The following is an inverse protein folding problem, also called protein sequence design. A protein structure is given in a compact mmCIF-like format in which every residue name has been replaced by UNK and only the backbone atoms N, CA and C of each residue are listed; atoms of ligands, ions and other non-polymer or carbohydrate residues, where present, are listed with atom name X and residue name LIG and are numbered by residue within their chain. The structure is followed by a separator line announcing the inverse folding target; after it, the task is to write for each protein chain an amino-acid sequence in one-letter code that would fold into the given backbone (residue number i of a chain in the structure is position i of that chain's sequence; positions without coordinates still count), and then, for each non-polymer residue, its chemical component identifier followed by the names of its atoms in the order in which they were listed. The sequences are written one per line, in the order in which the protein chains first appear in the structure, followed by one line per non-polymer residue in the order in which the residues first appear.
data_IF_884285640914
#
_entry.id   IF_884285640914
#
_cell.length_a   1.000
_cell.length_b   1.000
_cell.length_c   1.000
_cell.angle_alpha   90.00
_cell.angle_beta   90.00
_cell.angle_gamma   90.00
#
_symmetry.space_group_name_H-M   'P 1'
#
loop_
_entity.id
_entity.type
_entity.pdbx_description
1 polymer ?
#
# COMPACT_ATOMS: atom_id res chain seq x y z
N UNK A 1 -8.77 -35.99 -8.82
CA UNK A 1 -9.09 -35.00 -9.52
C UNK A 1 -8.93 -33.43 -8.95
N UNK A 2 -9.37 -33.11 -10.03
CA UNK A 2 -8.59 -31.38 -9.25
C UNK A 2 -10.00 -30.74 -8.66
N UNK A 3 -9.64 -30.02 -8.56
CA UNK A 3 -10.48 -28.70 -7.50
C UNK A 3 -11.51 -27.74 -8.35
N UNK A 4 -10.69 -27.37 -9.28
CA UNK A 4 -11.74 -26.64 -9.59
C UNK A 4 -10.47 -26.13 -11.44
N UNK A 5 -11.05 -26.36 -12.26
CA UNK A 5 -10.66 -25.78 -13.61
C UNK A 5 -11.11 -24.40 -14.33
N UNK A 6 -10.21 -23.85 -14.90
CA UNK A 6 -11.05 -22.11 -15.47
C UNK A 6 -10.52 -22.81 -16.57
N UNK A 7 -11.96 -22.82 -17.30
CA UNK A 7 -11.46 -22.41 -19.01
C UNK A 7 -11.76 -21.62 -20.38
N UNK A 8 -11.09 -21.29 -21.37
CA UNK A 8 -11.25 -20.66 -22.05
C UNK A 8 -11.29 -18.81 -21.81
N UNK A 9 -10.64 -18.25 -20.92
CA UNK A 9 -10.19 -17.77 -20.26
C UNK A 9 -8.95 -17.30 -21.48
N UNK A 10 -8.42 -15.89 -21.61
CA UNK A 10 -7.69 -15.05 -21.84
C UNK A 10 -6.83 -14.58 -20.20
N UNK A 11 -5.20 -15.92 -20.10
CA UNK A 11 -4.96 -15.92 -19.12
C UNK A 11 -3.79 -14.91 -18.93
N UNK A 12 -3.26 -14.06 -18.14
CA UNK A 12 -2.34 -13.21 -18.24
C UNK A 12 -1.41 -14.02 -17.57
N UNK A 13 0.01 -14.22 -18.15
CA UNK A 13 0.93 -15.30 -17.95
C UNK A 13 2.12 -14.57 -19.11
N UNK A 14 2.79 -14.60 -17.98
CA UNK A 14 4.68 -14.19 -18.55
C UNK A 14 4.44 -12.50 -18.67
N UNK A 15 3.68 -11.80 -18.49
CA UNK A 15 3.36 -10.69 -19.06
C UNK A 15 2.62 -10.74 -20.76
N UNK A 16 1.98 -11.72 -20.86
CA UNK A 16 0.79 -12.04 -21.70
C UNK A 16 0.13 -12.49 -21.89
N UNK A 17 -1.31 -11.83 -22.39
CA UNK A 17 -2.34 -12.22 -22.73
C UNK A 17 -2.60 -13.69 -23.49
N UNK A 18 -2.91 -15.07 -23.24
CA UNK A 18 -2.82 -16.25 -23.93
C UNK A 18 -4.28 -17.34 -23.30
N UNK A 19 -4.68 -17.87 -24.31
CA UNK A 19 -5.93 -18.41 -24.33
C UNK A 19 -5.52 -19.82 -23.90
N UNK A 20 -5.38 -19.83 -22.70
CA UNK A 20 -5.34 -21.21 -22.03
C UNK A 20 -6.11 -21.06 -20.87
N UNK A 21 -6.18 -22.75 -20.07
CA UNK A 21 -6.91 -23.48 -19.04
C UNK A 21 -5.64 -23.18 -17.92
N UNK A 22 -6.54 -22.93 -16.73
CA UNK A 22 -5.97 -22.96 -15.17
C UNK A 22 -6.42 -24.14 -14.85
N UNK A 23 -5.58 -25.44 -13.89
CA UNK A 23 -6.30 -26.16 -13.17
C UNK A 23 -5.97 -25.79 -11.56
N UNK A 24 -6.41 -26.11 -10.67
CA UNK A 24 -6.89 -25.74 -9.31
C UNK A 24 -6.28 -27.68 -8.72
N UNK A 25 -5.49 -27.67 -7.98
CA UNK A 25 -5.78 -28.55 -6.72
C UNK A 25 -5.07 -28.28 -5.53
N UNK A 26 -5.70 -28.49 -4.36
CA UNK A 26 -5.47 -28.49 -3.23
C UNK A 26 -4.95 -26.89 -2.96
N UNK A 27 -6.04 -26.30 -3.34
CA UNK A 27 -5.84 -24.74 -3.81
C UNK A 27 -4.72 -23.77 -3.92
N UNK A 28 -3.97 -24.59 -4.95
CA UNK A 28 -3.02 -24.36 -5.71
C UNK A 28 -3.08 -24.72 -7.12
N UNK A 29 -2.59 -23.55 -7.52
CA UNK A 29 -2.24 -23.78 -9.50
C UNK A 29 -1.25 -25.30 -9.58
N UNK A 30 -2.11 -25.53 -9.91
CA UNK A 30 -1.44 -27.54 -10.39
C UNK A 30 -1.27 -27.71 -12.04
N UNK A 31 -1.89 -26.79 -12.80
CA UNK A 31 -1.54 -27.04 -14.52
C UNK A 31 -1.90 -25.41 -14.84
N UNK A 32 -0.89 -25.40 -15.86
CA UNK A 32 -1.73 -24.43 -17.24
C UNK A 32 -1.06 -24.97 -18.20
N UNK A 33 -2.21 -24.63 -19.25
CA UNK A 33 -2.53 -25.03 -20.77
C UNK A 33 -3.41 -25.80 -20.98
N UNK A 34 -3.63 -27.41 -21.67
CA UNK A 34 -4.23 -27.99 -21.79
C UNK A 34 -3.88 -28.72 -20.48
N UNK A 35 -5.45 -29.34 -20.47
CA UNK A 35 -6.10 -30.03 -18.78
C UNK A 35 -7.40 -31.05 -19.88
N UNK A 36 -6.73 -32.17 -19.75
CA UNK A 36 -7.88 -33.36 -20.13
C UNK A 36 -8.02 -33.98 -18.32
N UNK A 37 -7.93 -33.57 -17.63
CA UNK A 37 -8.70 -34.30 -16.44
C UNK A 37 -9.91 -33.66 -15.43
N UNK A 38 -11.07 -34.59 -14.61
CA UNK A 38 -11.70 -34.23 -13.96
C UNK A 38 -11.76 -32.89 -13.00
N UNK A 39 -12.58 -32.14 -12.92
CA UNK A 39 -12.38 -31.51 -11.80
C UNK A 39 -13.86 -31.17 -11.08
N UNK A 40 -13.94 -31.06 -9.39
CA UNK A 40 -15.27 -31.15 -8.97
C UNK A 40 -15.98 -29.75 -9.79
N UNK A 41 -15.21 -28.40 -9.94
CA UNK A 41 -16.04 -27.40 -10.34
C UNK A 41 -15.12 -27.11 -11.41
N UNK A 42 -16.23 -26.83 -12.88
CA UNK A 42 -15.34 -26.09 -13.80
C UNK A 42 -16.25 -24.19 -14.12
N UNK A 43 -15.50 -23.09 -14.42
CA UNK A 43 -15.44 -22.23 -14.64
C UNK A 43 -15.31 -21.97 -16.14
N UNK A 44 -16.29 -21.46 -16.90
CA UNK A 44 -16.10 -20.87 -18.43
C UNK A 44 -15.59 -19.44 -17.93
N UNK A 45 -14.61 -19.18 -18.72
CA UNK A 45 -14.21 -18.02 -18.75
C UNK A 45 -14.32 -16.94 -20.07
N UNK A 46 -15.16 -17.39 -20.96
CA UNK A 46 -14.94 -17.03 -22.24
C UNK A 46 -15.50 -15.55 -22.28
N UNK A 47 -14.32 -14.89 -23.15
CA UNK A 47 -15.07 -13.67 -23.09
C UNK A 47 -14.33 -12.37 -21.81
N UNK A 48 -13.59 -13.57 -21.40
CA UNK A 48 -12.98 -12.93 -19.87
C UNK A 48 -11.58 -12.95 -19.81
N UNK A 49 -10.81 -11.94 -18.71
CA UNK A 49 -9.30 -11.86 -18.33
C UNK A 49 -9.29 -12.54 -17.29
N UNK A 50 -8.38 -13.53 -17.49
CA UNK A 50 -8.31 -14.10 -16.01
C UNK A 50 -6.63 -13.73 -15.40
N UNK A 51 -6.76 -13.10 -14.31
CA UNK A 51 -5.76 -12.71 -13.84
C UNK A 51 -5.29 -13.27 -12.56
N UNK A 52 -4.19 -13.03 -12.02
CA UNK A 52 -3.37 -13.29 -10.47
C UNK A 52 -4.48 -12.49 -9.85
N UNK A 53 -4.61 -12.90 -8.54
CA UNK A 53 -5.61 -12.14 -7.71
C UNK A 53 -4.51 -11.05 -7.24
N UNK A 54 -5.36 -9.88 -7.25
CA UNK A 54 -4.61 -8.59 -6.73
C UNK A 54 -4.40 -8.62 -5.08
N UNK A 55 -3.42 -8.08 -5.06
CA UNK A 55 -2.62 -7.90 -3.46
C UNK A 55 -2.90 -6.14 -3.38
N UNK A 56 -3.37 -5.79 -2.60
CA UNK A 56 -3.51 -4.27 -1.92
C UNK A 56 -2.28 -4.12 -0.62
N UNK A 57 -1.48 -3.11 -0.94
CA UNK A 57 -0.10 -3.63 0.23
C UNK A 57 -0.26 -2.32 0.74
N UNK A 58 -1.61 -2.03 0.81
CA UNK A 58 -2.02 -0.45 1.81
C UNK A 58 -3.37 0.11 2.38
N UNK A 59 -3.78 -0.98 3.20
CA UNK A 59 -5.04 -1.00 3.59
C UNK A 59 -5.45 -0.44 5.25
N UNK A 60 -6.73 0.12 5.34
CA UNK A 60 -6.58 1.14 6.67
C UNK A 60 -8.37 0.25 6.61
N UNK A 61 -8.48 -0.73 7.61
CA UNK A 61 -9.29 -1.35 7.67
C UNK A 61 -10.16 -1.10 9.10
N UNK A 62 -8.83 0.14 10.05
CA UNK A 62 -9.55 1.03 11.35
C UNK A 62 -9.93 -0.13 12.76
N UNK A 63 -9.57 -1.16 12.43
CA UNK A 63 -9.73 -2.30 14.03
C UNK A 63 -8.17 -2.41 14.44
N UNK A 64 -8.61 -2.45 15.39
CA UNK A 64 -8.96 -1.74 16.37
C UNK A 64 -9.33 -0.51 16.46
N UNK A 65 -10.37 0.12 16.90
CA UNK A 65 -10.57 1.48 17.89
C UNK A 65 -11.69 2.42 16.86
N UNK A 66 -11.71 2.38 15.37
CA UNK A 66 -12.74 2.99 14.42
C UNK A 66 -13.92 1.67 13.67
N UNK A 67 -13.91 1.25 14.22
CA UNK A 67 -14.73 0.02 13.96
C UNK A 67 -16.43 0.34 12.79
N UNK A 68 -16.39 1.74 13.17
CA UNK A 68 -17.80 2.07 12.86
C UNK A 68 -17.60 2.53 11.47
N UNK A 69 -16.17 2.87 11.19
CA UNK A 69 -15.67 3.76 9.58
C UNK A 69 -15.60 2.18 8.85
N UNK A 70 -14.57 1.29 9.45
CA UNK A 70 -14.51 -0.03 8.62
C UNK A 70 -14.08 -1.04 9.67
N UNK A 71 -13.95 -2.15 9.65
CA UNK A 71 -13.70 -3.36 10.45
C UNK A 71 -12.90 -4.61 9.30
N UNK A 72 -12.31 -5.63 10.12
CA UNK A 72 -11.65 -6.67 9.40
C UNK A 72 -12.30 -7.17 8.32
N UNK A 73 -13.93 -7.71 8.83
CA UNK A 73 -14.75 -8.27 8.43
C UNK A 73 -15.04 -7.50 7.07
N UNK A 74 -15.52 -6.33 7.05
CA UNK A 74 -16.22 -6.04 6.08
C UNK A 74 -15.40 -5.24 5.26
N UNK A 75 -14.02 -4.73 5.31
CA UNK A 75 -12.84 -4.49 4.42
C UNK A 75 -12.55 -5.68 3.86
N UNK A 76 -12.40 -7.11 4.36
CA UNK A 76 -11.69 -8.28 3.74
C UNK A 76 -13.12 -8.11 2.98
N UNK A 77 -14.22 -8.04 2.97
CA UNK A 77 -15.14 -8.76 2.06
C UNK A 77 -15.58 -7.92 1.29
N UNK A 78 -15.17 -6.56 1.35
CA UNK A 78 -15.02 -5.30 0.63
C UNK A 78 -13.84 -5.58 -0.72
N UNK A 79 -12.64 -6.03 -0.49
CA UNK A 79 -11.74 -6.49 -0.67
C UNK A 79 -11.54 -7.55 -1.81
N UNK A 80 -12.53 -8.68 -1.40
CA UNK A 80 -12.48 -9.94 -2.16
C UNK A 80 -13.72 -9.72 -3.31
N UNK A 81 -14.68 -8.80 -3.14
CA UNK A 81 -15.83 -8.54 -4.13
C UNK A 81 -14.98 -7.38 -5.22
N UNK A 82 -14.15 -6.56 -5.31
CA UNK A 82 -13.39 -6.18 -5.53
C UNK A 82 -11.81 -6.98 -6.24
N UNK A 83 -11.59 -8.39 -6.06
CA UNK A 83 -10.78 -8.79 -6.83
C UNK A 83 -9.51 -8.69 -6.09
N UNK A 84 -9.63 -8.52 -4.77
CA UNK A 84 -8.37 -7.92 -4.12
C UNK A 84 -8.69 -9.67 -3.35
N UNK A 85 -7.17 -10.09 -3.59
CA UNK A 85 -6.96 -11.60 -2.44
C UNK A 85 -5.99 -11.60 -1.50
N UNK A 86 -5.49 -10.39 -1.19
CA UNK A 86 -4.09 -10.32 -0.19
C UNK A 86 -4.58 -9.10 0.37
N UNK A 87 -3.83 -8.56 1.54
CA UNK A 87 -4.01 -7.42 1.69
C UNK A 87 -3.24 -7.02 2.96
N UNK A 88 -2.16 -6.06 2.90
CA UNK A 88 -1.11 -5.38 3.92
C UNK A 88 -1.79 -4.41 4.52
N UNK A 89 -2.28 -4.73 5.65
CA UNK A 89 -2.94 -3.50 6.45
C UNK A 89 -1.84 -2.41 7.63
N UNK A 90 -2.30 -1.62 7.93
CA UNK A 90 -1.53 -0.58 8.36
C UNK A 90 -1.54 -0.50 9.59
N UNK A 91 -0.68 -0.14 10.84
CA UNK A 91 -0.91 0.35 11.96
C UNK A 91 -1.22 1.38 12.46
N UNK A 92 -1.82 2.38 11.76
CA UNK A 92 -2.41 3.45 12.85
C UNK A 92 -4.00 3.09 12.98
N UNK A 93 -3.73 2.05 14.15
CA UNK A 93 -5.21 1.93 14.27
C UNK A 93 -5.28 2.76 16.16
N UNK A 94 -6.12 2.27 16.89
CA UNK A 94 -6.16 2.77 18.10
C UNK A 94 -6.94 1.38 19.60
N UNK A 95 -5.60 1.23 20.06
CA UNK A 95 -4.64 1.81 19.73
C UNK A 95 -3.68 1.14 18.98
N UNK A 96 -2.74 1.67 18.57
CA UNK A 96 -1.73 1.89 16.97
C UNK A 96 -0.93 0.12 17.41
N UNK A 97 -0.93 -0.08 16.03
CA UNK A 97 0.24 -1.84 16.02
C UNK A 97 1.66 -1.55 16.34
N UNK A 98 2.05 -0.56 17.18
CA UNK A 98 3.54 -0.60 18.24
C UNK A 98 4.26 -1.18 18.54
N UNK A 99 3.77 -2.31 19.49
CA UNK A 99 4.04 -3.20 20.34
C UNK A 99 3.93 -4.43 19.69
N UNK A 100 4.55 -5.75 20.69
CA UNK A 100 4.17 -7.16 20.52
C UNK A 100 3.06 -7.55 20.90
N UNK A 101 1.90 -6.69 21.83
CA UNK A 101 0.32 -7.05 22.72
C UNK A 101 -0.12 -6.55 21.56
N UNK A 102 -0.44 -5.31 21.07
CA UNK A 102 -1.42 -4.88 19.67
C UNK A 102 -1.04 -5.60 18.75
N UNK A 103 0.12 -6.00 18.69
CA UNK A 103 0.35 -6.48 17.04
C UNK A 103 -0.78 -8.34 17.45
N UNK A 104 -0.41 -8.80 18.41
CA UNK A 104 -0.74 -10.24 18.89
C UNK A 104 -2.25 -9.90 18.73
N UNK A 105 -3.21 -8.74 19.73
CA UNK A 105 -4.12 -8.53 19.60
C UNK A 105 -4.68 -8.38 18.27
N UNK A 106 -4.58 -7.75 17.24
CA UNK A 106 -4.66 -7.67 15.63
C UNK A 106 -4.42 -9.00 14.92
N UNK A 107 -3.66 -9.80 14.93
CA UNK A 107 -3.71 -11.15 14.48
C UNK A 107 -4.89 -11.67 15.39
N UNK A 108 -5.75 -11.34 16.39
CA UNK A 108 -6.61 -12.71 17.48
C UNK A 108 -7.66 -12.18 16.55
N UNK A 109 -7.74 -10.66 16.60
CA UNK A 109 -9.06 -10.35 15.82
C UNK A 109 -9.13 -10.63 14.26
N UNK A 110 -8.20 -10.80 13.96
CA UNK A 110 -8.48 -11.35 12.19
C UNK A 110 -8.53 -12.76 11.74
N UNK A 111 -8.24 -13.33 13.01
CA UNK A 111 -8.82 -15.00 13.31
C UNK A 111 -10.19 -15.27 12.70
N UNK A 112 -10.18 -16.04 11.87
CA UNK A 112 -11.74 -16.68 10.95
C UNK A 112 -12.96 -15.58 10.53
N UNK A 113 -11.92 -14.16 10.56
CA UNK A 113 -13.06 -13.00 10.49
C UNK A 113 -12.97 -12.89 8.94
N UNK A 114 -11.28 -12.35 8.46
CA UNK A 114 -10.63 -12.49 7.11
C UNK A 114 -11.59 -13.02 6.24
N UNK A 115 -11.43 -12.52 5.11
CA UNK A 115 -12.04 -13.31 3.21
C UNK A 115 -10.70 -13.50 2.70
N UNK A 116 -9.92 -12.52 3.45
CA UNK A 116 -8.73 -12.83 2.16
C UNK A 116 -7.93 -12.86 2.79
N UNK A 117 -6.25 -13.44 2.21
CA UNK A 117 -5.29 -13.40 2.72
C UNK A 117 -4.90 -12.03 3.52
N UNK A 118 -4.20 -12.13 4.37
CA UNK A 118 -3.76 -10.89 4.46
C UNK A 118 -2.73 -10.91 6.07
N UNK A 119 -1.87 -9.91 6.08
CA UNK A 119 -0.23 -9.76 6.91
C UNK A 119 -0.64 -8.47 7.36
N UNK A 120 0.10 -7.96 8.73
CA UNK A 120 0.12 -6.61 9.21
C UNK A 120 1.81 -5.88 9.20
N UNK A 121 1.50 -4.98 8.95
CA UNK A 121 2.34 -4.07 9.21
C UNK A 121 2.89 -3.64 10.74
N UNK A 122 3.74 -3.82 11.20
CA UNK A 122 4.22 -3.28 13.05
C UNK A 122 4.98 -1.96 12.77
N UNK A 123 4.37 -0.75 13.20
CA UNK A 123 4.17 0.30 13.11
C UNK A 123 5.41 1.33 13.92
N UNK A 124 6.56 1.32 13.52
CA UNK A 124 7.74 1.86 13.80
C UNK A 124 7.26 3.31 14.60
N UNK A 125 7.90 3.60 15.86
CA UNK A 125 8.06 4.73 16.75
C UNK A 125 9.75 5.19 17.32
N UNK A 126 10.00 6.38 17.89
CA UNK A 126 11.18 6.87 18.25
C UNK A 126 11.57 5.55 19.33
N UNK A 127 10.71 5.01 19.75
CA UNK A 127 10.35 4.12 21.68
C UNK A 127 10.91 2.80 21.29
N UNK A 128 10.65 2.15 19.74
CA UNK A 128 10.93 0.57 18.89
C UNK A 128 11.46 0.40 18.24
N UNK A 129 12.37 1.64 18.09
CA UNK A 129 13.41 1.48 16.55
C UNK A 129 14.08 0.74 17.16
N UNK A 130 15.49 0.22 18.58
CA UNK A 130 16.14 -0.68 18.56
C UNK A 130 15.57 -1.83 18.59
N UNK A 131 14.39 -2.09 18.33
CA UNK A 131 13.60 -3.28 18.51
C UNK A 131 13.44 -4.16 17.07
N UNK A 132 13.23 -3.22 16.43
CA UNK A 132 12.64 -3.88 15.32
C UNK A 132 12.61 -5.28 14.61
N UNK A 133 14.06 -5.61 14.65
CA UNK A 133 14.43 -7.10 13.59
C UNK A 133 14.03 -8.02 14.36
N UNK A 134 13.55 -7.87 15.66
CA UNK A 134 12.73 -8.92 17.23
C UNK A 134 11.54 -9.23 16.44
N UNK A 135 10.81 -7.87 16.59
CA UNK A 135 9.28 -7.50 15.93
C UNK A 135 8.88 -7.60 14.35
N UNK A 136 9.47 -7.65 13.95
CA UNK A 136 9.78 -7.88 12.21
C UNK A 136 9.50 -9.65 12.23
N UNK A 137 10.05 -10.57 13.21
CA UNK A 137 10.37 -11.75 13.28
C UNK A 137 8.98 -12.57 13.29
N UNK A 138 7.92 -11.77 14.11
CA UNK A 138 6.56 -12.20 14.40
C UNK A 138 5.94 -12.57 12.98
N UNK A 139 5.02 -13.89 13.42
CA UNK A 139 4.49 -14.39 12.58
C UNK A 139 3.21 -13.43 11.86
N UNK A 140 2.53 -13.02 11.24
CA UNK A 140 1.58 -11.78 10.17
C UNK A 140 2.23 -10.84 10.11
N UNK A 141 3.77 -10.66 10.25
CA UNK A 141 4.23 -9.13 10.09
C UNK A 141 4.67 -9.19 8.39
N UNK A 142 4.25 -8.64 8.00
CA UNK A 142 4.95 -8.45 6.34
C UNK A 142 5.69 -7.23 6.52
N UNK A 143 6.09 -6.47 7.22
CA UNK A 143 6.81 -5.21 7.22
C UNK A 143 6.87 -3.90 8.62
N UNK A 144 7.62 -3.54 8.08
CA UNK A 144 7.57 -2.24 9.12
C UNK A 144 6.75 -0.57 8.39
N UNK A 145 5.73 -0.28 8.82
CA UNK A 145 5.02 1.09 8.86
C UNK A 145 5.96 2.22 8.88
N UNK A 146 6.71 3.37 8.73
CA UNK A 146 6.68 4.68 9.17
C UNK A 146 6.66 5.75 8.88
N UNK A 147 5.84 6.13 9.89
CA UNK A 147 5.09 7.57 9.22
C UNK A 147 5.98 8.83 9.44
N UNK A 148 6.82 9.67 8.41
CA UNK A 148 7.75 10.74 8.53
C UNK A 148 6.81 11.64 8.47
N UNK A 149 5.73 12.05 8.39
CA UNK A 149 5.03 13.12 9.03
C UNK A 149 3.39 12.55 8.85
N UNK A 150 2.56 13.70 9.37
CA UNK A 150 0.78 13.45 9.56
C UNK A 150 0.43 11.86 9.99
N UNK A 151 1.21 11.97 11.06
CA UNK A 151 0.40 10.58 11.67
C UNK A 151 -0.34 11.50 13.00
N UNK A 152 -1.03 10.21 14.02
CA UNK A 152 -1.79 10.26 15.29
C UNK A 152 -1.11 9.36 16.17
N UNK A 153 -1.00 9.54 17.46
CA UNK A 153 -0.24 9.06 18.33
C UNK A 153 0.88 9.25 18.56
N UNK A 154 1.20 8.03 19.04
CA UNK A 154 2.58 7.41 18.75
C UNK A 154 3.85 7.36 17.60
N UNK A 155 2.82 7.18 16.37
CA UNK A 155 3.36 6.55 15.40
C UNK A 155 4.15 7.53 14.78
N UNK A 156 4.15 8.66 14.63
CA UNK A 156 4.88 9.86 14.09
C UNK A 156 6.88 9.56 14.17
N UNK A 157 7.49 9.55 13.62
CA UNK A 157 9.04 9.51 13.16
C UNK A 157 9.78 10.76 12.50
N UNK A 158 9.37 11.65 12.96
CA UNK A 158 9.79 13.02 12.36
C UNK A 158 11.44 13.45 11.78
N UNK A 159 11.70 13.37 13.37
CA UNK A 159 13.00 13.56 13.52
C UNK A 159 14.53 12.57 12.53
N UNK A 160 15.72 13.12 12.01
CA UNK A 160 16.06 12.42 10.97
C UNK A 160 16.83 11.33 11.72
N UNK A 161 17.31 11.29 13.10
CA UNK A 161 18.19 10.33 13.73
C UNK A 161 17.10 9.53 14.40
N UNK A 162 16.01 9.53 14.01
CA UNK A 162 14.96 8.39 14.94
C UNK A 162 14.54 7.46 13.39
N UNK A 163 14.62 8.16 12.08
CA UNK A 163 14.24 7.35 11.11
C UNK A 163 15.63 6.56 10.79
N UNK A 164 16.89 7.36 11.21
CA UNK A 164 18.06 6.70 10.39
C UNK A 164 18.10 5.13 11.41
N UNK A 165 17.90 5.28 13.14
CA UNK A 165 17.47 4.14 13.24
C UNK A 165 16.82 2.97 13.01
N UNK A 166 15.77 3.47 12.45
CA UNK A 166 14.60 2.36 11.99
C UNK A 166 15.05 1.81 11.12
N UNK A 167 15.75 2.65 10.13
CA UNK A 167 16.45 1.88 8.47
C UNK A 167 17.65 1.25 9.14
N UNK A 168 18.15 1.69 9.98
CA UNK A 168 19.46 0.94 10.70
C UNK A 168 19.01 -0.80 11.25
N UNK A 169 18.05 -0.69 11.88
CA UNK A 169 17.68 -2.15 12.72
C UNK A 169 16.46 -3.20 11.60
N UNK A 170 16.01 -2.10 10.64
CA UNK A 170 14.61 -2.96 10.26
C UNK A 170 15.71 -3.98 9.15
N UNK A 171 15.18 -5.23 9.01
CA UNK A 171 15.09 -6.25 8.25
C UNK A 171 14.33 -6.47 6.79
N UNK A 172 13.32 -6.37 7.03
CA UNK A 172 12.21 -6.43 5.87
C UNK A 172 11.65 -5.20 5.49
N UNK A 173 11.06 -4.89 4.49
CA UNK A 173 10.42 -3.48 3.86
C UNK A 173 10.55 -2.89 5.11
N UNK A 174 10.45 -1.49 4.52
CA UNK A 174 10.03 0.03 5.65
C UNK A 174 9.54 0.65 4.29
N UNK A 175 7.63 0.38 4.83
CA UNK A 175 6.59 0.71 4.18
C UNK A 175 6.38 2.18 4.72
N UNK A 176 6.48 3.55 3.76
CA UNK A 176 6.86 4.62 4.21
C UNK A 176 5.53 6.03 3.85
N UNK A 177 4.83 6.66 4.88
CA UNK A 177 3.83 7.98 4.39
C UNK A 177 5.12 8.89 4.72
N UNK A 178 5.28 9.40 3.26
CA UNK A 178 6.30 10.26 3.00
C UNK A 178 5.75 11.82 2.63
N UNK A 179 6.05 12.38 3.75
CA UNK A 179 5.07 13.59 3.82
C UNK A 179 6.42 14.57 5.18
N UNK A 180 7.26 15.58 4.53
CA UNK A 180 8.09 16.41 5.86
C UNK A 180 7.44 17.00 6.37
N UNK A 181 7.29 16.64 8.24
CA UNK A 181 6.67 17.07 9.46
C UNK A 181 7.16 18.73 9.83
N UNK A 182 8.60 18.97 9.11
CA UNK A 182 8.73 20.57 9.79
C UNK A 182 8.26 21.70 8.46
N UNK A 183 8.05 21.05 7.23
CA UNK A 183 7.24 21.71 6.04
C UNK A 183 5.61 21.49 6.64
N UNK A 184 4.87 21.08 7.00
CA UNK A 184 3.71 20.75 7.25
C UNK A 184 3.53 21.79 8.60
N UNK A 185 4.09 21.66 9.53
CA UNK A 185 3.97 22.53 10.65
C UNK A 185 4.18 23.72 10.28
N UNK A 186 5.11 24.37 9.15
CA UNK A 186 5.48 25.97 8.46
C UNK A 186 4.13 25.98 7.76
N UNK A 187 3.52 25.01 7.32
CA UNK A 187 2.58 25.07 5.88
C UNK A 187 0.82 25.47 6.48
N UNK A 188 1.00 24.81 8.08
CA UNK A 188 -0.53 24.96 8.55
C UNK A 188 -1.14 26.43 8.79
N UNK A 189 -0.06 27.14 9.05
CA UNK A 189 -0.96 28.83 8.49
C UNK A 189 -1.89 29.03 7.09
N UNK A 190 -1.31 27.70 6.39
CA UNK A 190 -1.93 28.31 4.90
C UNK A 190 -3.47 27.66 5.19
N UNK A 191 -3.78 27.07 5.69
CA UNK A 191 -5.26 26.25 6.33
C UNK A 191 -6.34 27.28 6.52
N UNK A 192 -7.35 27.18 5.49
CA UNK A 192 -8.51 28.07 5.57
C UNK A 192 -9.30 26.86 6.31
N UNK A 193 -9.98 27.27 7.49
CA UNK A 193 -11.30 26.27 7.97
C UNK A 193 -12.29 26.58 6.51
N UNK A 194 -12.84 25.32 6.80
CA UNK A 194 -14.29 25.31 5.92
C UNK A 194 -13.35 25.70 4.12
N UNK A 195 -12.67 25.59 3.85
CA UNK A 195 -11.82 26.11 2.15
C UNK A 195 -11.16 24.52 2.08
N UNK A 196 -11.46 23.21 1.33
CA UNK A 196 -10.81 22.11 0.86
C UNK A 196 -9.90 22.78 0.20
N UNK A 197 -10.08 23.27 -0.70
CA UNK A 197 -8.75 24.09 -1.73
C UNK A 197 -7.46 24.13 -1.12
N UNK A 198 -7.58 24.57 0.39
CA UNK A 198 -6.04 24.75 0.86
C UNK A 198 -5.73 23.32 1.24
N UNK A 199 -6.32 22.39 1.29
CA UNK A 199 -5.40 20.46 1.46
C UNK A 199 -4.33 20.77 0.50
N UNK A 200 -4.41 20.64 -0.65
CA UNK A 200 -3.19 20.40 -1.59
C UNK A 200 -1.78 21.24 -1.46
N UNK A 201 -2.69 22.58 -0.79
CA UNK A 201 -1.33 23.86 -0.79
C UNK A 201 -0.95 23.91 0.72
N UNK A 202 -1.44 23.37 1.24
CA UNK A 202 -0.64 23.32 2.70
C UNK A 202 -0.14 21.80 3.18
N UNK A 203 -0.35 20.71 2.29
CA UNK A 203 0.44 19.82 1.86
C UNK A 203 1.13 19.97 0.64
N UNK A 204 2.33 20.64 0.59
CA UNK A 204 2.83 21.10 -0.24
C UNK A 204 3.13 19.77 -1.55
N UNK A 205 4.02 20.29 -2.31
CA UNK A 205 4.68 19.05 -3.53
C UNK A 205 6.11 19.32 -2.96
N UNK A 206 6.82 20.05 -2.41
CA UNK A 206 8.27 20.37 -1.25
C UNK A 206 7.91 19.12 -0.40
N UNK A 207 6.80 19.33 0.00
CA UNK A 207 6.51 18.71 1.94
C UNK A 207 6.75 17.20 0.90
N UNK A 208 6.12 16.88 0.54
CA UNK A 208 6.10 15.64 -0.14
C UNK A 208 7.94 15.01 -0.82
N UNK A 209 8.12 15.59 -1.62
CA UNK A 209 9.82 15.44 -2.55
C UNK A 209 10.39 15.60 -1.27
N UNK A 210 10.78 16.45 -0.49
CA UNK A 210 12.03 16.63 0.70
C UNK A 210 11.70 15.35 1.18
N UNK A 211 10.84 15.00 2.04
CA UNK A 211 10.73 13.52 2.88
C UNK A 211 11.03 12.77 1.70
N UNK A 212 10.63 12.42 0.56
CA UNK A 212 11.06 11.34 -0.28
C UNK A 212 12.67 11.47 -0.69
N UNK A 213 13.04 12.34 -0.80
CA UNK A 213 14.27 12.30 -0.73
C UNK A 213 15.36 12.06 0.08
N UNK A 214 14.91 12.64 1.44
CA UNK A 214 15.59 12.21 2.84
C UNK A 214 15.40 10.51 3.01
N UNK A 215 14.09 9.74 2.66
CA UNK A 215 14.36 8.50 3.33
C UNK A 215 15.00 7.63 1.90
N UNK A 216 14.82 8.10 1.02
CA UNK A 216 15.66 7.17 0.13
C UNK A 216 17.10 7.21 0.14
N UNK A 217 17.54 8.39 0.84
CA UNK A 217 19.21 8.53 1.02
C UNK A 217 19.35 7.75 2.26
N UNK A 218 18.81 7.78 3.42
CA UNK A 218 18.55 6.62 4.29
C UNK A 218 18.70 5.44 4.26
N UNK A 219 17.21 4.97 3.45
CA UNK A 219 17.07 3.58 2.81
C UNK A 219 19.01 2.82 1.99
N UNK A 220 19.12 3.77 1.31
CA UNK A 220 20.46 3.56 0.54
C UNK A 220 21.64 3.57 1.38
N UNK A 221 21.68 4.35 2.47
CA UNK A 221 22.95 4.06 3.23
C UNK A 221 23.26 3.39 3.97
N UNK A 222 22.13 2.97 4.09
CA UNK A 222 21.91 1.01 4.93
C UNK A 222 21.50 0.07 4.19
N UNK A 223 21.91 0.08 3.00
CA UNK A 223 21.35 -0.72 1.82
C UNK A 223 20.04 -1.57 2.26
N UNK A 224 19.05 -0.77 2.67
CA UNK A 224 17.73 -1.48 3.09
C UNK A 224 16.48 -1.34 2.47
N UNK A 225 15.45 -1.80 1.87
CA UNK A 225 14.44 -1.92 1.23
C UNK A 225 13.32 -0.77 1.74
N UNK A 226 13.43 0.29 1.28
CA UNK A 226 12.17 1.34 1.36
C UNK A 226 10.85 1.41 0.45
N UNK A 227 9.63 1.41 0.78
CA UNK A 227 8.51 1.21 -0.35
C UNK A 227 7.79 2.74 0.10
N UNK A 228 7.78 3.75 -1.10
CA UNK A 228 7.44 5.06 -0.87
C UNK A 228 5.90 4.55 -1.09
N UNK A 229 5.06 4.85 -0.31
CA UNK A 229 3.19 4.60 -0.17
C UNK A 229 2.65 6.02 -0.57
N UNK A 230 1.83 5.38 -1.90
CA UNK A 230 0.63 6.95 -2.35
C UNK A 230 1.26 8.18 -2.78
N UNK A 231 2.62 7.69 -3.39
CA UNK A 231 3.64 9.01 -4.03
C UNK A 231 2.43 9.35 -4.90
N UNK A 232 1.95 11.18 -4.75
CA UNK A 232 0.98 11.95 -5.68
C UNK A 232 1.73 12.63 -6.56
N UNK A 233 3.32 13.32 -6.44
CA UNK A 233 3.60 14.38 -7.15
C UNK A 233 4.45 13.83 -8.32
N UNK A 234 4.39 14.13 -9.49
CA UNK A 234 5.40 14.18 -10.58
C UNK A 234 6.84 14.13 -10.29
N UNK A 235 7.20 15.35 -9.38
CA UNK A 235 8.75 14.93 -8.86
C UNK A 235 8.67 13.98 -8.22
N UNK A 236 8.51 13.32 -7.24
CA UNK A 236 8.46 12.38 -6.66
C UNK A 236 8.53 10.88 -7.44
N UNK A 237 7.80 11.19 -8.40
CA UNK A 237 7.68 9.73 -9.61
C UNK A 237 9.44 9.90 -10.71
N UNK A 238 9.46 11.25 -10.89
CA UNK A 238 10.83 11.18 -11.78
C UNK A 238 11.71 11.10 -10.80
N UNK A 239 11.94 11.41 -9.23
CA UNK A 239 13.44 11.36 -8.88
C UNK A 239 13.55 9.75 -8.49
N UNK A 240 12.34 9.11 -7.75
CA UNK A 240 12.12 7.75 -7.78
C UNK A 240 12.44 6.64 -8.76
N UNK A 241 11.96 6.56 -10.27
CA UNK A 241 12.50 6.40 -11.34
C UNK A 241 13.67 6.04 -11.70
N UNK A 242 14.10 6.91 -11.11
CA UNK A 242 15.79 6.80 -11.11
C UNK A 242 16.66 5.73 -9.94
N UNK A 243 15.97 5.56 -8.98
CA UNK A 243 16.18 4.69 -7.97
C UNK A 243 15.84 3.17 -8.32
N UNK A 244 16.82 1.99 -8.41
CA UNK A 244 16.57 0.78 -8.55
C UNK A 244 16.52 -0.54 -7.50
N UNK A 245 15.93 -1.42 -7.41
CA UNK A 245 16.49 -2.33 -6.61
C UNK A 245 15.73 -2.24 -5.05
N UNK A 246 16.71 -1.69 -4.48
CA UNK A 246 15.93 -1.75 -2.76
C UNK A 246 14.81 -0.86 -2.70
N UNK A 247 14.59 0.44 -3.59
CA UNK A 247 13.77 1.53 -3.60
C UNK A 247 12.08 1.11 -4.45
N UNK A 248 11.07 1.23 -3.73
CA UNK A 248 9.96 0.99 -4.23
C UNK A 248 9.08 2.06 -4.29
N UNK A 249 7.46 2.09 -4.93
CA UNK A 249 6.96 3.06 -5.00
C UNK A 249 5.19 2.78 -5.20
N UNK A 250 4.62 3.01 -5.07
CA UNK A 250 2.87 2.70 -5.23
C UNK A 250 2.28 3.87 -5.47
N UNK A 251 1.42 4.32 -6.16
CA UNK A 251 0.05 5.00 -6.43
C UNK A 251 -0.97 4.45 -6.23
N UNK A 252 -2.03 5.01 -5.35
CA UNK A 252 -3.46 4.60 -5.37
C UNK A 252 -4.18 5.14 -6.68
N UNK A 253 -4.99 4.39 -6.75
CA UNK A 253 -6.46 4.21 -7.81
C UNK A 253 -7.07 6.18 -7.54
N UNK A 254 -6.84 6.46 -6.90
CA UNK A 254 -7.39 8.09 -6.29
C UNK A 254 -6.45 9.15 -6.81
N UNK A 255 -5.60 8.68 -6.98
CA UNK A 255 -3.93 9.82 -7.79
C UNK A 255 -4.06 9.78 -8.92
N UNK A 256 -4.68 8.72 -9.75
CA UNK A 256 -4.57 8.39 -11.35
C UNK A 256 -6.07 8.04 -11.73
N UNK A 257 -7.05 8.43 -10.88
CA UNK A 257 -8.96 8.99 -11.75
C UNK A 257 -9.28 10.10 -11.68
N UNK A 258 -8.70 11.43 -10.32
CA UNK A 258 -9.42 12.35 -10.42
C UNK A 258 -8.14 13.31 -9.99
N UNK A 259 -8.24 14.34 -9.96
CA UNK A 259 -7.35 15.65 -10.24
C UNK A 259 -8.34 17.22 -9.09
N UNK A 260 -7.41 17.72 -9.16
CA UNK A 260 -7.59 18.99 -8.33
C UNK A 260 -7.31 19.93 -9.13
N UNK A 261 -8.42 20.90 -9.12
CA UNK A 261 -9.57 21.74 -8.51
C UNK A 261 -10.91 20.66 -8.27
N UNK A 262 -11.09 19.86 -9.42
CA UNK A 262 -12.49 19.42 -9.64
C UNK A 262 -12.35 18.44 -8.90
N UNK A 263 -12.04 17.44 -8.63
CA UNK A 263 -12.12 16.73 -7.28
C UNK A 263 -13.04 17.63 -5.91
N UNK A 264 -11.86 18.50 -5.83
CA UNK A 264 -12.60 19.39 -4.32
C UNK A 264 -13.78 19.97 -4.48
N UNK A 265 -14.15 21.10 -5.85
CA UNK A 265 -15.11 21.18 -6.10
C UNK A 265 -16.04 20.37 -6.05
N UNK A 266 -16.44 18.95 -6.51
CA UNK A 266 -17.23 18.08 -6.68
C UNK A 266 -17.40 17.43 -5.49
N UNK A 267 -16.31 16.56 -4.91
CA UNK A 267 -16.66 16.23 -3.38
C UNK A 267 -15.90 16.57 -2.07
N UNK A 268 -15.86 17.63 -2.00
CA UNK A 268 -15.82 18.41 -1.00
C UNK A 268 -14.47 17.52 0.11
N UNK A 269 -14.97 17.55 1.53
CA UNK A 269 -14.15 17.23 2.69
C UNK A 269 -14.08 16.10 1.98
N UNK A 270 -14.73 14.82 1.20
CA UNK A 270 -14.16 13.80 0.71
C UNK A 270 -13.08 13.30 -0.58
N UNK A 271 -12.90 14.50 -0.79
CA UNK A 271 -11.83 14.12 -1.32
C UNK A 271 -10.10 14.86 -0.43
N UNK A 272 -10.39 14.96 0.55
CA UNK A 272 -9.17 15.31 1.60
C UNK A 272 -8.83 13.93 1.58
N UNK A 273 -7.62 13.61 1.31
CA UNK A 273 -6.83 12.85 1.83
C UNK A 273 -5.47 12.66 2.11
N UNK A 274 -4.72 11.67 2.66
CA UNK A 274 -3.05 12.35 3.39
C UNK A 274 -2.46 11.33 2.28
N UNK A 275 -1.54 11.56 1.20
CA UNK A 275 -0.89 13.04 1.06
C UNK A 275 -2.33 13.03 -0.05
N UNK A 276 -2.53 14.66 -0.53
CA UNK A 276 -3.61 14.94 -1.34
C UNK A 276 -3.84 14.62 -2.58
N UNK A 277 -4.57 14.98 -3.19
CA UNK A 277 -4.80 15.00 -4.61
C UNK A 277 -4.31 16.25 -5.20
N UNK A 278 -3.27 16.12 -5.91
CA UNK A 278 -2.87 17.05 -7.09
C UNK A 278 -3.35 17.67 -7.93
N UNK A 279 -3.08 18.16 -8.68
CA UNK A 279 -3.62 19.43 -10.10
C UNK A 279 -3.20 18.41 -11.15
N UNK A 280 -4.03 18.65 -12.35
CA UNK A 280 -3.70 17.88 -13.53
C UNK A 280 -2.23 17.46 -14.38
N UNK A 281 -1.38 18.49 -13.59
CA UNK A 281 0.68 18.51 -13.62
C UNK A 281 0.87 17.50 -13.59
N UNK A 282 0.35 16.67 -12.55
CA UNK A 282 0.75 15.88 -11.11
C UNK A 282 0.24 14.30 -11.71
N UNK A 283 -1.08 14.60 -12.43
CA UNK A 283 -2.09 13.35 -12.63
C UNK A 283 -1.00 12.86 -13.94
N UNK A 284 -1.14 13.85 -14.98
CA UNK A 284 -0.77 13.41 -16.59
C UNK A 284 0.22 12.48 -16.67
N UNK A 285 1.57 12.58 -15.32
CA UNK A 285 2.66 11.78 -15.52
C UNK A 285 2.74 10.94 -14.29
N UNK A 286 2.03 10.71 -14.14
CA UNK A 286 1.74 9.27 -13.13
C UNK A 286 1.15 8.33 -13.91
N UNK A 287 0.36 8.75 -14.80
CA UNK A 287 -0.34 7.57 -15.81
C UNK A 287 0.82 7.26 -16.90
N UNK A 288 1.62 7.86 -17.34
CA UNK A 288 2.85 8.31 -18.41
C UNK A 288 3.76 6.62 -17.71
N UNK A 289 4.57 7.09 -16.93
CA UNK A 289 5.42 6.03 -15.90
C UNK A 289 4.73 5.38 -15.83
N UNK A 290 3.17 4.50 -15.05
CA UNK A 290 3.20 3.36 -15.21
C UNK A 290 2.25 2.90 -15.82
N UNK A 291 2.35 3.53 -17.43
CA UNK A 291 1.10 2.98 -18.79
C UNK A 291 2.70 2.26 -19.45
N UNK A 292 3.78 2.62 -19.45
CA UNK A 292 4.84 2.34 -19.76
C UNK A 292 5.39 0.77 -19.09
N UNK A 293 4.68 -0.35 -20.26
CA UNK A 293 5.26 -1.75 -19.42
C UNK A 293 6.89 -2.06 -19.10
N UNK A 294 7.40 -0.92 -19.57
CA UNK A 294 9.06 -0.91 -19.07
C UNK A 294 8.99 -2.12 -17.76
N UNK A 295 9.09 -3.30 -17.41
CA UNK A 295 9.55 -4.10 -16.62
C UNK A 295 8.83 -4.30 -15.08
N UNK A 296 7.90 -5.01 -15.13
CA UNK A 296 7.39 -5.84 -13.80
C UNK A 296 8.60 -6.83 -14.16
N UNK A 297 9.73 -6.93 -13.82
CA UNK A 297 10.18 -7.69 -13.45
C UNK A 297 9.60 -8.68 -11.76
N UNK A 298 9.67 -9.98 -12.25
CA UNK A 298 8.97 -10.66 -11.53
C UNK A 298 9.52 -10.81 -10.07
N UNK A 299 9.27 -10.39 -8.86
CA UNK A 299 9.63 -10.93 -7.85
C UNK A 299 9.48 -12.84 -7.62
#
# INVERSE_FOLDING_TARGET
MLDLIIKNGQCYIDGQLKEVNVAIKDGKIHKIGEISDEAQETINAEGQTVLPGCIDTQTHFREPGSTDTEDLHSGSRAAIAGGITSVFEMPNTNPPTSNMKEFQRKIDLAKNRMYCNHAFYFGATADNADDLASLEGLEGCCGIKLFAGSSTGNLLVAEEDDIDKVFQNASKVVAVHSEDEAILNINKKLIKQGDVHTHPVWRSVECAISSTRRIVRIAEKYKKRAHVLHVTTKDEVDFLSQHKGNITFEITPQHLTIYAPDCYDKLGTYAQMNPPIRDKSHFDLSLIHISEPTRLRTI
#
